data_IF_306063000900
#
_entry.id   IF_306063000900
#
_cell.length_a   1.000
_cell.length_b   1.000
_cell.length_c   1.000
_cell.angle_alpha   90.00
_cell.angle_beta   90.00
_cell.angle_gamma   90.00
#
_symmetry.space_group_name_H-M   'P 1'
#
loop_
_entity.id
_entity.type
_entity.pdbx_description
1 polymer ?
#
# COMPACT_ATOMS: atom_id res chain seq x y z
N UNK A 1 -29.01 -25.99 -2.15
CA UNK A 1 -27.50 -26.25 -3.36
C UNK A 1 -26.79 -24.90 -3.20
N UNK A 2 -25.89 -25.11 -2.56
CA UNK A 2 -24.97 -23.92 -2.09
C UNK A 2 -24.60 -23.27 -3.03
N UNK A 3 -24.87 -21.93 -3.19
CA UNK A 3 -24.27 -21.13 -4.21
C UNK A 3 -22.95 -20.84 -3.80
N UNK A 4 -22.06 -21.66 -4.15
CA UNK A 4 -20.35 -21.68 -4.07
C UNK A 4 -20.38 -20.28 -4.43
N UNK A 5 -20.25 -18.73 -3.95
CA UNK A 5 -19.76 -17.81 -3.60
C UNK A 5 -18.58 -17.35 -4.86
N UNK A 6 -18.87 -17.65 -5.92
CA UNK A 6 -17.72 -17.53 -6.72
C UNK A 6 -16.87 -15.94 -6.36
N UNK A 7 -15.67 -16.09 -5.44
CA UNK A 7 -14.75 -15.13 -5.23
C UNK A 7 -14.01 -14.97 -6.85
N UNK A 8 -14.35 -13.53 -7.17
CA UNK A 8 -13.76 -13.30 -8.31
C UNK A 8 -12.63 -12.51 -7.75
N UNK A 9 -11.60 -12.89 -8.18
CA UNK A 9 -10.17 -12.14 -7.89
C UNK A 9 -10.37 -11.22 -8.51
N UNK A 10 -10.43 -9.88 -7.66
CA UNK A 10 -10.36 -8.70 -8.53
C UNK A 10 -9.09 -8.13 -9.80
N UNK A 11 -8.74 -7.78 -10.47
CA UNK A 11 -7.35 -7.27 -11.30
C UNK A 11 -7.72 -5.81 -11.87
N UNK A 12 -6.66 -4.82 -11.37
CA UNK A 12 -6.82 -3.59 -11.50
C UNK A 12 -5.49 -2.84 -11.92
N UNK A 13 -5.27 -2.10 -12.18
CA UNK A 13 -3.84 -1.20 -12.66
C UNK A 13 -4.26 0.24 -11.68
N UNK A 14 -2.93 0.54 -12.24
CA UNK A 14 -2.62 1.71 -11.37
C UNK A 14 -2.53 2.69 -13.06
N UNK A 15 -3.20 4.40 -12.16
CA UNK A 15 -3.22 4.94 -11.51
C UNK A 15 -4.41 4.06 -10.42
N UNK A 16 -4.61 4.40 -9.15
CA UNK A 16 -5.75 4.15 -8.49
C UNK A 16 -6.58 5.12 -7.97
N UNK A 17 -7.92 5.51 -8.72
CA UNK A 17 -8.83 6.12 -8.97
C UNK A 17 -9.60 6.13 -7.65
N UNK A 18 -10.34 7.31 -7.72
CA UNK A 18 -11.68 6.86 -6.82
C UNK A 18 -12.56 6.09 -7.09
N UNK A 19 -12.95 6.51 -8.12
CA UNK A 19 -13.93 5.10 -9.30
C UNK A 19 -13.63 3.24 -8.72
N UNK A 20 -12.04 3.64 -9.07
CA UNK A 20 -11.52 2.16 -8.44
C UNK A 20 -12.16 1.71 -7.05
N UNK A 21 -11.23 2.81 -6.11
CA UNK A 21 -11.77 2.33 -4.79
C UNK A 21 -12.99 2.14 -4.32
N UNK A 22 -13.51 3.12 -4.86
CA UNK A 22 -15.27 3.05 -4.62
C UNK A 22 -16.17 1.48 -4.63
N UNK A 23 -15.36 0.50 -5.89
CA UNK A 23 -15.10 -1.13 -5.81
C UNK A 23 -14.67 -2.04 -5.15
N UNK A 24 -13.72 -1.66 -4.61
CA UNK A 24 -13.11 -2.18 -3.52
C UNK A 24 -13.71 -2.29 -2.36
N UNK A 25 -14.00 -4.03 -1.58
CA UNK A 25 -14.29 -3.74 -0.40
C UNK A 25 -14.05 -4.79 0.39
N UNK A 26 -13.14 -4.38 2.08
CA UNK A 26 -12.49 -4.86 3.10
C UNK A 26 -13.05 -6.35 2.59
N UNK A 27 -11.50 -7.37 2.66
CA UNK A 27 -11.12 -8.15 2.32
C UNK A 27 -11.34 -9.59 0.81
N UNK A 28 -11.47 -8.54 0.11
CA UNK A 28 -11.29 -8.45 -1.55
C UNK A 28 -9.85 -8.79 -1.74
N UNK A 29 -9.85 -9.76 -2.16
CA UNK A 29 -8.64 -10.43 -3.05
C UNK A 29 -8.10 -9.64 -4.35
N UNK A 30 -6.88 -8.72 -4.60
CA UNK A 30 -6.90 -7.75 -5.54
C UNK A 30 -5.68 -8.08 -6.69
N UNK A 31 -5.34 -8.08 -7.44
CA UNK A 31 -4.38 -7.86 -7.81
C UNK A 31 -3.64 -6.88 -8.88
N UNK A 32 -2.73 -6.31 -8.47
CA UNK A 32 -2.06 -4.93 -9.06
C UNK A 32 -1.67 -5.23 -10.40
N UNK A 33 -1.21 -4.61 -11.03
CA UNK A 33 -0.21 -4.50 -11.73
C UNK A 33 -0.53 -2.24 -12.73
N UNK A 34 0.95 -2.27 -12.94
CA UNK A 34 1.32 -0.95 -13.00
C UNK A 34 2.54 -0.70 -11.85
N UNK A 35 2.25 0.68 -11.57
CA UNK A 35 3.92 1.79 -10.76
C UNK A 35 3.47 1.50 -9.59
N UNK A 36 3.96 1.31 -8.55
CA UNK A 36 3.68 1.57 -7.00
C UNK A 36 5.33 2.36 -7.04
N UNK A 37 4.90 3.33 -5.95
CA UNK A 37 6.37 3.94 -4.99
C UNK A 37 6.39 3.22 -3.92
N UNK A 38 7.53 3.41 -3.48
CA UNK A 38 8.01 2.49 -2.57
C UNK A 38 8.83 3.44 -1.34
N UNK A 39 7.92 3.66 -0.71
CA UNK A 39 8.63 4.76 0.63
C UNK A 39 8.42 4.27 2.42
N UNK A 40 9.40 4.03 3.41
CA UNK A 40 9.20 3.92 4.40
C UNK A 40 9.58 5.00 5.11
N UNK A 41 10.06 4.48 6.53
CA UNK A 41 9.65 5.42 7.68
C UNK A 41 10.60 6.99 7.30
N UNK A 42 12.17 6.95 6.78
CA UNK A 42 13.11 7.86 6.51
C UNK A 42 12.28 8.35 5.30
N UNK A 43 11.83 8.47 4.49
CA UNK A 43 11.16 8.60 3.02
C UNK A 43 9.95 9.72 3.94
N UNK A 44 9.30 9.03 4.48
CA UNK A 44 7.88 9.61 4.96
C UNK A 44 8.03 11.13 5.63
N UNK A 45 9.62 10.78 6.48
CA UNK A 45 9.78 11.90 7.25
C UNK A 45 10.33 13.08 6.27
N UNK A 46 10.97 12.67 5.80
CA UNK A 46 11.65 13.55 4.72
C UNK A 46 10.31 14.42 4.17
N UNK A 47 9.77 13.62 3.63
CA UNK A 47 8.11 14.40 2.50
C UNK A 47 7.38 15.31 3.60
N UNK A 48 7.73 15.05 4.64
CA UNK A 48 7.04 15.77 5.99
C UNK A 48 7.85 17.36 6.11
N UNK A 49 8.77 17.33 6.17
CA UNK A 49 10.20 18.26 6.05
C UNK A 49 9.98 18.88 5.00
N UNK A 50 9.90 18.70 3.35
CA UNK A 50 9.86 19.49 2.62
C UNK A 50 8.27 20.11 2.25
N UNK A 51 7.41 19.32 2.49
CA UNK A 51 5.53 20.26 3.10
C UNK A 51 5.99 21.18 3.80
N UNK A 52 6.74 21.21 4.85
CA UNK A 52 6.86 21.91 6.20
C UNK A 52 7.37 23.45 5.55
N UNK A 53 8.63 22.83 4.70
CA UNK A 53 9.00 24.28 4.06
C UNK A 53 8.43 24.80 3.09
N UNK A 54 7.66 24.12 2.83
CA UNK A 54 6.53 25.10 1.60
C UNK A 54 7.00 24.59 0.46
N UNK A 55 7.71 23.53 0.12
CA UNK A 55 8.08 22.50 -1.00
C UNK A 55 6.94 21.47 -1.63
N UNK A 56 7.07 21.61 -3.03
CA UNK A 56 6.46 20.43 -3.36
C UNK A 56 7.31 19.41 -3.44
N UNK A 57 6.45 17.75 -3.40
CA UNK A 57 6.87 16.40 -3.05
C UNK A 57 7.57 16.41 -4.00
N UNK A 58 8.42 15.34 -3.62
CA UNK A 58 9.55 15.04 -5.28
C UNK A 58 9.21 13.99 -5.90
N UNK A 59 8.06 13.47 -5.92
CA UNK A 59 6.78 12.80 -6.38
C UNK A 59 5.74 13.11 -6.68
N UNK A 60 5.06 12.36 -7.71
CA UNK A 60 3.43 13.01 -7.91
C UNK A 60 2.60 12.12 -7.26
N UNK A 61 2.31 12.81 -6.12
CA UNK A 61 1.17 12.36 -5.52
C UNK A 61 -0.06 12.24 -5.27
N UNK A 62 -0.89 12.53 -6.59
CA UNK A 62 -2.40 12.70 -7.30
C UNK A 62 -2.30 11.14 -7.25
N UNK A 63 -2.91 10.50 -7.08
CA UNK A 63 -3.80 9.12 -7.61
C UNK A 63 -2.54 7.77 -7.23
N UNK A 64 -1.60 8.28 -6.27
CA UNK A 64 -0.35 7.31 -6.25
C UNK A 64 -0.55 6.46 -5.44
N UNK A 65 0.01 4.87 -5.41
CA UNK A 65 0.08 3.66 -4.22
C UNK A 65 1.64 3.81 -3.65
N UNK A 66 1.46 3.72 -2.48
CA UNK A 66 2.54 3.24 -1.70
C UNK A 66 3.04 2.26 -1.14
N UNK A 67 4.02 1.41 -1.58
CA UNK A 67 4.30 0.60 -0.93
C UNK A 67 5.10 0.70 0.25
N UNK A 68 5.14 0.27 1.70
CA UNK A 68 5.72 0.02 2.43
C UNK A 68 6.95 -1.12 2.57
N UNK A 69 7.35 -0.73 1.58
CA UNK A 69 8.43 -2.20 1.41
C UNK A 69 9.77 -1.88 2.21
N UNK A 70 10.32 -2.74 3.10
CA UNK A 70 11.62 -3.23 3.05
C UNK A 70 12.14 -4.20 2.31
N UNK A 71 13.41 -3.43 0.93
CA UNK A 71 14.08 -3.86 0.26
C UNK A 71 15.12 -4.28 0.62
N UNK A 72 15.54 -5.94 0.57
CA UNK A 72 16.63 -6.04 0.33
C UNK A 72 17.70 -6.34 -0.75
N UNK A 73 19.35 -6.19 -0.96
CA UNK A 73 19.88 -5.91 -2.21
C UNK A 73 19.46 -7.41 -3.45
N UNK A 74 19.41 -7.15 -4.38
CA UNK A 74 19.26 -7.43 -5.20
C UNK A 74 19.66 -8.37 -5.53
N UNK A 75 19.65 -9.77 -6.03
CA UNK A 75 20.77 -10.86 -6.19
C UNK A 75 20.56 -10.40 -7.75
N UNK A 76 21.56 -11.37 -8.56
CA UNK A 76 22.11 -11.39 -9.89
C UNK A 76 20.71 -11.63 -10.73
N UNK A 77 20.34 -11.16 -11.79
CA UNK A 77 18.95 -11.30 -12.59
C UNK A 77 17.88 -10.77 -12.08
N UNK A 78 17.79 -10.24 -11.04
CA UNK A 78 16.87 -9.89 -10.37
C UNK A 78 16.59 -8.30 -9.57
N UNK A 79 15.72 -7.71 -10.01
CA UNK A 79 15.33 -5.81 -9.76
C UNK A 79 15.50 -6.01 -8.30
N UNK A 80 15.36 -7.02 -7.24
CA UNK A 80 15.12 -6.77 -6.04
C UNK A 80 15.43 -8.43 -5.05
N UNK A 81 15.57 -8.38 -4.10
CA UNK A 81 16.35 -9.62 -3.47
C UNK A 81 14.68 -10.24 -2.67
N UNK A 82 14.35 -9.23 -2.01
CA UNK A 82 13.16 -9.68 -1.38
C UNK A 82 12.62 -8.22 -1.15
N UNK A 83 11.03 -7.99 -1.69
CA UNK A 83 10.08 -6.93 -1.34
C UNK A 83 8.49 -7.23 -0.04
N UNK A 84 8.95 -7.63 0.95
CA UNK A 84 8.62 -8.06 2.01
C UNK A 84 7.67 -6.35 2.50
N UNK A 85 6.47 -6.81 2.78
CA UNK A 85 6.02 -5.70 3.38
C UNK A 85 6.58 -5.38 4.92
N UNK A 86 6.92 -3.66 5.65
CA UNK A 86 6.72 -3.45 6.76
C UNK A 86 5.84 -3.16 7.67
N UNK A 87 5.65 -3.46 8.73
CA UNK A 87 4.54 -2.56 9.40
C UNK A 87 4.06 -1.06 9.43
N UNK A 88 2.90 -1.33 9.02
CA UNK A 88 2.07 0.46 8.45
C UNK A 88 2.14 1.07 9.33
N UNK A 89 1.81 0.43 10.71
CA UNK A 89 1.22 1.35 11.61
C UNK A 89 2.64 2.92 11.81
N UNK A 90 3.69 2.13 11.69
CA UNK A 90 5.17 3.06 11.37
C UNK A 90 4.91 4.36 10.84
N UNK A 91 3.76 4.50 9.79
CA UNK A 91 3.77 5.57 8.65
C UNK A 91 2.32 5.95 9.33
N UNK A 92 1.70 5.77 10.33
CA UNK A 92 0.76 6.42 10.51
C UNK A 92 0.60 7.96 11.11
N UNK A 93 1.46 8.46 11.58
CA UNK A 93 2.03 9.99 11.58
C UNK A 93 2.06 10.68 10.51
N UNK A 94 2.20 10.12 9.85
CA UNK A 94 2.63 10.19 8.26
C UNK A 94 1.43 10.65 7.12
N UNK A 95 0.84 9.63 7.20
CA UNK A 95 -0.28 8.68 6.23
C UNK A 95 -1.31 9.88 5.74
N UNK A 96 -1.99 10.10 7.30
CA UNK A 96 -3.08 10.95 6.80
C UNK A 96 -2.59 12.72 5.83
N UNK A 97 -1.76 13.18 5.74
CA UNK A 97 -1.24 14.32 5.32
C UNK A 97 -1.27 14.01 4.03
N UNK A 98 -0.01 12.92 3.35
CA UNK A 98 -0.35 12.51 2.15
C UNK A 98 -1.31 12.31 1.59
N UNK A 99 -2.29 11.54 2.77
CA UNK A 99 -3.58 10.96 1.80
C UNK A 99 -4.58 12.52 1.21
N UNK A 100 -4.48 13.24 2.36
CA UNK A 100 -5.13 14.62 2.15
C UNK A 100 -4.56 15.19 0.68
N UNK A 101 -3.31 14.69 0.06
CA UNK A 101 -2.64 15.76 -0.71
C UNK A 101 -3.14 15.11 -2.37
N UNK A 102 -3.32 13.68 -1.78
CA UNK A 102 -4.21 12.64 -3.47
C UNK A 102 -3.57 11.29 -3.48
N UNK A 103 -2.61 11.00 -2.36
CA UNK A 103 -2.01 9.75 -2.27
C UNK A 103 -3.50 9.09 -2.32
N UNK A 104 -3.68 7.61 -2.86
CA UNK A 104 -5.07 6.81 -2.80
C UNK A 104 -5.08 5.71 -2.20
N UNK A 105 -3.44 4.91 -2.45
CA UNK A 105 -3.53 3.74 -1.26
C UNK A 105 -2.13 3.19 -0.99
N UNK A 106 -2.02 2.39 -0.05
CA UNK A 106 -1.20 1.68 0.53
C UNK A 106 -1.19 0.78 0.58
N UNK A 107 0.24 -0.06 0.65
CA UNK A 107 0.38 -1.17 0.89
C UNK A 107 1.14 -1.50 2.01
N UNK A 108 0.94 -2.50 2.85
CA UNK A 108 1.78 -2.33 4.30
C UNK A 108 1.38 -3.72 4.86
N UNK A 109 1.26 -3.85 6.00
CA UNK A 109 0.70 -4.83 7.18
C UNK A 109 0.61 -4.74 8.28
N UNK A 110 -0.44 -5.13 8.56
CA UNK A 110 -0.91 -4.52 10.28
C UNK A 110 -2.13 -3.64 10.58
N UNK A 111 -2.51 -3.71 11.49
CA UNK A 111 -3.25 -2.40 12.01
C UNK A 111 -2.98 -1.07 11.81
N UNK A 112 -4.19 -0.13 11.02
CA UNK A 112 -3.90 1.22 10.91
C UNK A 112 -4.56 2.03 12.53
N UNK A 113 -4.15 3.45 12.70
CA UNK A 113 -4.51 4.00 13.87
C UNK A 113 -6.15 4.68 13.36
N UNK A 114 -6.89 5.22 14.38
CA UNK A 114 -8.13 5.87 13.32
C UNK A 114 -7.84 7.24 12.85
N UNK A 115 -6.60 7.39 13.13
CA UNK A 115 -6.57 9.18 11.98
C UNK A 115 -6.31 8.73 10.54
N UNK A 116 -5.60 7.44 10.72
CA UNK A 116 -5.59 7.10 8.90
C UNK A 116 -6.73 6.63 8.51
N UNK A 117 -7.46 5.69 9.32
CA UNK A 117 -8.80 5.40 8.56
C UNK A 117 -9.98 6.52 8.51
N UNK A 118 -10.22 7.47 9.60
CA UNK A 118 -11.05 8.90 8.68
C UNK A 118 -10.19 9.29 7.55
N UNK A 119 -8.88 9.56 7.50
CA UNK A 119 -8.34 10.22 6.08
C UNK A 119 -8.67 8.80 5.04
N UNK A 120 -8.58 8.00 5.05
CA UNK A 120 -8.84 7.14 3.99
C UNK A 120 -10.64 6.92 3.71
N UNK A 121 -11.28 7.19 4.86
CA UNK A 121 -12.90 7.52 4.40
C UNK A 121 -12.91 8.73 3.60
N UNK A 122 -12.25 10.12 4.11
CA UNK A 122 -12.22 11.55 4.05
C UNK A 122 -11.72 11.65 2.43
N UNK A 123 -10.71 10.86 2.03
CA UNK A 123 -10.09 10.97 0.70
C UNK A 123 -10.31 9.53 -0.21
N UNK A 124 -11.09 9.10 -0.11
CA UNK A 124 -12.04 7.66 -0.75
C UNK A 124 -10.41 7.17 -1.29
N UNK A 125 -9.68 6.90 -0.05
CA UNK A 125 -8.63 5.85 -0.34
C UNK A 125 -8.92 4.19 0.15
N UNK A 126 -8.04 3.67 -0.07
CA UNK A 126 -7.53 1.71 0.03
C UNK A 126 -6.54 2.04 0.60
N UNK A 127 -6.39 0.89 1.87
CA UNK A 127 -5.07 -0.03 2.57
C UNK A 127 -5.31 -1.33 2.49
N UNK A 128 -4.62 -1.57 1.50
CA UNK A 128 -4.02 -3.13 0.91
C UNK A 128 -3.10 -3.98 1.99
N UNK A 129 -3.22 -4.75 2.49
CA UNK A 129 -2.13 -5.97 3.07
C UNK A 129 -1.72 -6.81 1.69
N UNK A 130 -0.39 -6.67 1.75
CA UNK A 130 0.32 -7.91 0.27
C UNK A 130 0.17 -9.02 0.94
N UNK A 131 0.03 -10.28 -0.23
CA UNK A 131 -0.06 -11.58 0.58
C UNK A 131 0.82 -12.41 0.02
N UNK A 132 1.18 -13.51 -0.09
CA UNK A 132 2.07 -14.07 -0.19
C UNK A 132 2.96 -14.65 1.04
N UNK A 133 3.31 -14.43 1.80
CA UNK A 133 4.12 -14.87 3.56
C UNK A 133 5.98 -14.49 3.32
N UNK A 134 6.08 -14.55 1.91
CA UNK A 134 7.27 -14.44 2.25
C UNK A 134 7.78 -13.00 0.78
N UNK A 135 8.47 -12.38 1.35
CA UNK A 135 8.67 -11.25 0.20
C UNK A 135 9.67 -11.45 -0.70
N UNK A 136 10.38 -13.05 -1.14
CA UNK A 136 11.08 -13.55 -2.07
C UNK A 136 9.85 -14.05 -3.66
N UNK A 137 8.67 -14.08 -2.90
CA UNK A 137 7.70 -14.41 -3.96
C UNK A 137 6.97 -13.24 -4.60
N UNK A 138 6.93 -12.45 -3.48
CA UNK A 138 6.47 -10.91 -3.88
C UNK A 138 7.05 -10.53 -4.97
N UNK A 139 8.66 -10.30 -4.32
CA UNK A 139 9.92 -9.69 -5.80
C UNK A 139 9.54 -10.07 -7.05
N UNK A 140 9.00 -11.37 -7.31
CA UNK A 140 8.46 -11.85 -8.46
C UNK A 140 8.03 -11.24 -9.48
N UNK A 141 6.76 -11.03 -8.71
CA UNK A 141 5.90 -9.36 -8.99
C UNK A 141 6.74 -8.55 -9.75
N UNK A 142 7.71 -8.03 -9.39
CA UNK A 142 8.57 -6.71 -9.49
C UNK A 142 9.07 -7.04 -10.91
N UNK A 143 8.68 -6.15 -11.93
CA UNK A 143 9.67 -6.18 -13.30
C UNK A 143 10.57 -5.39 -13.52
N UNK A 144 10.43 -3.65 -12.47
CA UNK A 144 11.35 -3.05 -12.96
C UNK A 144 11.28 -1.94 -11.06
N UNK A 145 12.88 -2.06 -10.99
CA UNK A 145 12.79 -1.10 -9.96
C UNK A 145 14.17 -0.17 -10.07
N UNK A 146 13.65 1.10 -9.86
CA UNK A 146 14.57 2.01 -9.99
C UNK A 146 14.27 3.00 -8.96
N UNK A 147 15.61 3.57 -8.42
CA UNK A 147 15.30 5.09 -7.14
C UNK A 147 15.47 5.84 -7.71
N UNK A 148 14.13 6.89 -7.26
CA UNK A 148 14.02 7.86 -7.99
C UNK A 148 13.85 9.21 -7.48
N UNK A 149 14.14 9.11 -5.94
CA UNK A 149 14.93 10.42 -5.47
C UNK A 149 15.46 9.72 -4.08
N UNK A 150 16.18 11.21 -2.98
CA UNK A 150 16.53 10.60 -1.97
C UNK A 150 17.58 9.62 -1.22
N UNK A 151 18.27 9.40 -3.20
CA UNK A 151 19.53 8.11 -2.85
C UNK A 151 20.32 7.87 -1.95
N UNK A 152 20.14 9.31 -0.64
CA UNK A 152 21.33 9.34 0.37
C UNK A 152 20.46 8.65 1.47
N UNK A 153 19.51 7.94 1.51
CA UNK A 153 19.01 7.31 1.89
C UNK A 153 19.18 5.95 2.35
N UNK A 154 19.86 5.49 1.12
CA UNK A 154 20.37 3.99 0.70
C UNK A 154 19.19 3.15 0.93
N UNK A 155 19.05 2.25 1.26
CA UNK A 155 17.69 1.31 1.48
C UNK A 155 16.40 1.92 1.16
N UNK A 156 16.33 3.14 2.12
CA UNK A 156 14.79 3.96 2.38
C UNK A 156 15.08 4.89 1.45
N UNK A 157 15.63 5.11 -0.04
CA UNK A 157 15.45 5.79 -1.03
C UNK A 157 14.33 5.44 -1.29
N UNK A 158 13.52 6.98 -1.80
CA UNK A 158 12.04 6.37 -2.94
C UNK A 158 12.27 5.91 -3.53
N UNK A 159 11.73 4.36 -3.94
CA UNK A 159 12.21 3.81 -5.44
C UNK A 159 10.71 3.75 -6.16
N UNK A 160 10.62 3.25 -7.70
CA UNK A 160 9.50 3.12 -8.27
C UNK A 160 10.08 2.15 -8.54
N UNK A 161 8.43 0.73 -8.62
CA UNK A 161 8.61 -0.25 -9.45
C UNK A 161 7.41 -0.46 -10.39
N UNK A 162 7.64 -1.17 -11.26
CA UNK A 162 6.57 -1.83 -12.02
C UNK A 162 6.48 -3.12 -11.48
N UNK A 163 5.03 -3.67 -11.35
CA UNK A 163 4.24 -4.55 -10.68
C UNK A 163 3.22 -5.34 -11.73
N UNK A 164 3.14 -6.64 -11.91
CA UNK A 164 2.41 -7.38 -12.58
C UNK A 164 1.76 -8.31 -11.46
N UNK A 165 0.29 -7.85 -11.51
CA UNK A 165 -0.56 -9.43 -11.08
C UNK A 165 0.24 -9.19 -9.33
N UNK A 166 0.31 -8.05 -8.28
CA UNK A 166 0.78 -8.60 -7.54
C UNK A 166 -0.38 -8.49 -6.16
N UNK A 167 0.09 -9.08 -5.51
CA UNK A 167 -0.85 -10.00 -4.85
C UNK A 167 -1.53 -9.07 -3.85
N UNK A 168 -2.86 -8.83 -3.46
CA UNK A 168 -2.77 -7.51 -1.74
C UNK A 168 -4.68 -8.37 -1.64
N UNK A 169 -4.75 -7.74 -0.23
CA UNK A 169 -6.40 -7.85 -0.06
C UNK A 169 -6.50 -6.24 0.34
N UNK A 170 -7.80 -6.04 0.41
CA UNK A 170 -8.15 -5.15 1.09
C UNK A 170 -8.54 -5.07 2.64
N UNK A 171 -7.65 -4.66 3.47
CA UNK A 171 -7.41 -4.14 4.54
C UNK A 171 -8.65 -3.17 5.40
N UNK A 172 -8.84 -1.86 4.66
CA UNK A 172 -9.75 -0.72 5.43
C UNK A 172 -10.16 -0.44 3.66
N UNK A 173 -11.65 0.12 3.22
CA UNK A 173 -11.91 0.07 2.42
C UNK A 173 -12.85 1.68 2.32
N UNK A 174 -13.27 2.31 0.88
CA UNK A 174 -13.01 3.83 1.22
C UNK A 174 -14.45 3.76 2.27
N UNK A 175 -15.08 3.08 2.67
CA UNK A 175 -15.98 3.42 3.49
C UNK A 175 -15.36 3.26 5.05
N UNK A 176 -14.56 2.58 5.27
CA UNK A 176 -13.95 2.49 6.56
C UNK A 176 -14.26 1.35 7.19
N UNK A 177 -14.78 0.64 6.27
CA UNK A 177 -14.53 -1.13 6.49
C UNK A 177 -13.79 -1.68 7.00
N UNK A 178 -13.00 -2.25 8.12
CA UNK A 178 -11.92 -2.45 8.45
C UNK A 178 -11.97 -4.03 8.65
N UNK A 179 -11.07 -4.85 8.24
CA UNK A 179 -10.88 -6.41 8.38
C UNK A 179 -10.43 -6.69 9.55
N UNK A 180 -9.86 -6.17 9.77
CA UNK A 180 -9.09 -6.35 11.68
C UNK A 180 -10.79 -6.19 12.92
N UNK A 181 -11.79 -5.41 12.27
CA UNK A 181 -12.48 -4.97 13.40
C UNK A 181 -13.43 -6.53 13.00
N UNK A 182 -13.69 -6.75 12.02
CA UNK A 182 -15.09 -7.80 11.56
C UNK A 182 -14.07 -8.89 11.81
N UNK A 183 -12.72 -9.27 11.81
CA UNK A 183 -12.68 -10.30 12.44
C UNK A 183 -12.66 -11.01 14.29
N UNK A 184 -12.16 -9.72 15.01
CA UNK A 184 -12.57 -9.47 15.86
C UNK A 184 -13.82 -9.80 16.42
N UNK A 185 -15.15 -8.90 15.67
CA UNK A 185 -16.51 -9.41 16.01
C UNK A 185 -17.07 -10.68 16.07
N UNK A 186 -16.29 -11.31 14.65
CA UNK A 186 -16.89 -12.46 14.64
C UNK A 186 -16.30 -13.70 15.60
N UNK A 187 -15.09 -13.10 16.09
CA UNK A 187 -14.71 -14.12 17.33
C UNK A 187 -15.34 -14.01 18.70
N UNK A 188 -16.16 -12.31 19.06
CA UNK A 188 -16.13 -11.97 19.98
C UNK A 188 -17.91 -12.73 20.34
N UNK A 189 -18.05 -13.33 18.70
CA UNK A 189 -19.64 -13.66 19.24
C UNK A 189 -19.46 -15.23 19.18
N UNK A 190 -18.67 -15.90 19.32
CA UNK A 190 -18.72 -17.41 19.66
C UNK A 190 -18.65 -17.82 20.91
N UNK A 191 -18.01 -16.88 21.87
CA UNK A 191 -17.84 -16.86 23.64
C UNK A 191 -19.45 -16.53 24.18
#
# INVERSE_FOLDING_TARGET
VGQEEIIMDKHIHTPITEEITADLKAGDYVYITGTLYVARDAAHKRMMEVLDEGKELPINIKDCTIYYMGPSPAREGRPIGSAGPTTASRMDKYAPRLLDLGEKAMIGKGKRTKEVIDAVIRNKAVYFAAIGGAGALLSKCIKKSEIVCYEDLGAEAIRKIEVEDFPVIVVVDSEGNNLYETAIKEFAVED
#
